data_IF_437639112098
#
_entry.id   IF_437639112098
#
_cell.length_a   1.000
_cell.length_b   1.000
_cell.length_c   1.000
_cell.angle_alpha   90.00
_cell.angle_beta   90.00
_cell.angle_gamma   90.00
#
_symmetry.space_group_name_H-M   'P 1'
#
loop_
_entity.id
_entity.type
_entity.pdbx_description
1 polymer ?
#
# COMPACT_ATOMS: atom_id res chain seq x y z
N UNK A 1 -0.60 9.76 23.53
CA UNK A 1 0.11 10.91 22.98
C UNK A 1 1.30 10.98 22.00
N UNK A 2 1.13 9.97 20.63
CA UNK A 2 2.26 9.38 19.89
C UNK A 2 1.99 9.43 18.73
N UNK A 3 0.66 9.41 18.18
CA UNK A 3 0.13 8.67 17.06
C UNK A 3 -0.60 9.89 15.98
N UNK A 4 -0.52 11.49 17.06
CA UNK A 4 -1.62 12.85 16.58
C UNK A 4 -0.71 13.27 15.71
N UNK A 5 0.67 12.86 15.17
CA UNK A 5 1.27 13.49 14.23
C UNK A 5 1.43 12.94 12.73
N UNK A 6 0.75 11.48 12.89
CA UNK A 6 1.26 11.23 11.39
C UNK A 6 -0.16 10.97 10.73
N UNK A 7 0.64 11.26 9.52
CA UNK A 7 -0.40 11.22 7.82
C UNK A 7 -1.60 9.86 8.17
N UNK A 8 -2.48 9.33 7.98
CA UNK A 8 -3.71 8.45 8.00
C UNK A 8 -3.63 8.14 6.55
N UNK A 9 -2.78 7.02 6.00
CA UNK A 9 -3.14 6.30 4.35
C UNK A 9 -4.28 5.25 5.08
N UNK A 10 -5.18 5.32 5.22
CA UNK A 10 -6.39 4.42 5.28
C UNK A 10 -7.34 4.79 3.97
N UNK A 11 -7.78 3.75 2.96
CA UNK A 11 -8.93 3.69 2.17
C UNK A 11 -9.72 4.28 3.24
N UNK A 12 -9.87 5.71 3.92
CA UNK A 12 -11.26 6.17 4.37
C UNK A 12 -12.06 6.53 3.07
N UNK A 13 -13.17 5.27 2.53
CA UNK A 13 -14.38 6.21 1.98
C UNK A 13 -14.80 7.30 2.60
N UNK A 14 -14.10 8.30 2.54
CA UNK A 14 -14.71 10.01 2.80
C UNK A 14 -15.98 9.68 1.85
N UNK A 15 -17.13 10.52 2.13
CA UNK A 15 -18.41 10.24 1.34
C UNK A 15 -18.10 11.73 0.18
N UNK A 16 -17.23 11.86 0.32
CA UNK A 16 -16.57 12.99 -1.11
C UNK A 16 -17.05 12.11 -2.35
N UNK A 17 -18.03 13.11 -3.39
CA UNK A 17 -18.34 12.68 -4.58
C UNK A 17 -17.02 12.22 -5.02
N UNK A 18 -17.33 10.54 -5.82
CA UNK A 18 -16.24 10.54 -6.47
C UNK A 18 -16.08 10.81 -7.73
N UNK A 19 -14.81 11.91 -7.58
CA UNK A 19 -14.66 12.13 -8.78
C UNK A 19 -14.76 10.98 -9.95
N UNK A 20 -14.94 11.39 -11.46
CA UNK A 20 -14.97 10.33 -12.49
C UNK A 20 -13.14 10.17 -12.75
N UNK A 21 -12.98 8.99 -12.63
CA UNK A 21 -11.82 9.05 -12.34
C UNK A 21 -11.28 9.00 -13.64
N UNK A 22 -10.57 10.08 -14.14
CA UNK A 22 -9.67 10.59 -15.43
C UNK A 22 -8.57 9.35 -16.10
N UNK A 23 -9.18 9.23 -17.59
CA UNK A 23 -7.52 8.32 -18.22
C UNK A 23 -5.73 9.18 -17.45
N UNK A 24 -6.19 10.25 -17.68
CA UNK A 24 -4.99 11.31 -17.30
C UNK A 24 -4.46 11.14 -15.99
N UNK A 25 -5.12 10.95 -14.98
CA UNK A 25 -4.68 10.77 -13.50
C UNK A 25 -3.79 9.31 -13.43
N UNK A 26 -4.55 8.07 -14.30
CA UNK A 26 -3.43 6.88 -14.58
C UNK A 26 -2.25 7.00 -15.47
N UNK A 27 -2.12 7.78 -16.39
CA UNK A 27 -1.33 8.31 -16.80
C UNK A 27 0.00 9.31 -15.74
N UNK A 28 -0.37 9.95 -15.37
CA UNK A 28 0.74 10.31 -14.34
C UNK A 28 0.61 9.79 -12.80
N UNK A 29 0.14 8.83 -12.39
CA UNK A 29 0.68 7.61 -11.98
C UNK A 29 1.34 6.91 -12.51
N UNK A 30 1.26 6.45 -13.57
CA UNK A 30 2.17 5.46 -14.52
C UNK A 30 3.81 6.20 -14.33
N UNK A 31 4.16 7.47 -14.81
CA UNK A 31 5.13 8.55 -14.75
C UNK A 31 5.70 8.05 -13.35
N UNK A 32 5.13 8.53 -12.12
CA UNK A 32 6.07 8.26 -11.24
C UNK A 32 5.84 7.30 -10.65
N UNK A 33 5.57 6.07 -11.04
CA UNK A 33 5.98 4.83 -10.96
C UNK A 33 7.11 4.08 -11.80
N UNK A 34 7.30 4.79 -13.11
CA UNK A 34 8.12 4.27 -14.12
C UNK A 34 9.32 3.49 -13.16
N UNK A 35 10.22 3.85 -12.22
CA UNK A 35 11.43 3.66 -11.99
C UNK A 35 10.93 2.73 -10.31
N UNK A 36 10.04 2.60 -10.02
CA UNK A 36 9.63 2.05 -8.73
C UNK A 36 8.92 1.09 -8.88
N UNK A 37 8.55 0.59 -9.63
CA UNK A 37 7.25 -0.49 -9.69
C UNK A 37 7.98 -0.97 -10.79
N UNK A 38 7.96 -2.57 -10.36
CA UNK A 38 8.05 -3.67 -11.97
C UNK A 38 7.05 -3.76 -12.41
N UNK A 39 7.70 -4.02 -14.03
CA UNK A 39 6.89 -3.95 -14.99
C UNK A 39 6.96 -5.28 -15.68
N UNK A 40 6.09 -6.54 -14.82
CA UNK A 40 5.91 -7.39 -15.64
C UNK A 40 5.45 -7.95 -16.50
N UNK A 41 5.76 -8.23 -17.26
CA UNK A 41 4.97 -9.01 -18.70
C UNK A 41 3.88 -9.49 -18.85
N UNK A 42 2.82 -9.33 -19.44
CA UNK A 42 1.99 -9.67 -19.82
C UNK A 42 2.18 -11.40 -19.85
N UNK A 43 1.76 -12.45 -19.47
CA UNK A 43 1.63 -14.06 -19.96
C UNK A 43 0.18 -14.02 -20.71
N UNK A 44 0.08 -14.94 -21.91
CA UNK A 44 -0.68 -15.15 -22.41
C UNK A 44 -0.89 -15.12 -24.23
N UNK A 45 -2.13 -15.52 -24.75
CA UNK A 45 -3.16 -16.36 -24.67
C UNK A 45 -2.76 -17.39 -23.65
N UNK A 46 -3.83 -17.54 -22.67
CA UNK A 46 -3.55 -19.18 -21.58
C UNK A 46 -4.86 -19.93 -21.84
N UNK A 47 -4.92 -21.51 -21.45
CA UNK A 47 -6.24 -21.92 -21.72
C UNK A 47 -6.91 -22.13 -20.33
N UNK A 48 -6.69 -21.30 -19.61
CA UNK A 48 -7.81 -21.07 -18.75
C UNK A 48 -9.32 -20.62 -18.88
N UNK A 49 -10.20 -20.21 -19.85
CA UNK A 49 -11.05 -20.48 -20.58
C UNK A 49 -11.23 -21.07 -21.75
N UNK A 50 -12.49 -21.59 -21.76
CA UNK A 50 -12.54 -22.43 -23.69
C UNK A 50 -13.48 -20.93 -23.69
N UNK A 51 -14.37 -20.00 -23.24
CA UNK A 51 -15.04 -18.96 -23.66
C UNK A 51 -14.39 -17.95 -23.99
N UNK A 52 -13.21 -17.57 -23.29
CA UNK A 52 -12.59 -16.44 -23.42
C UNK A 52 -11.25 -16.05 -23.72
N UNK A 53 -10.29 -15.33 -24.10
CA UNK A 53 -9.11 -15.36 -24.29
C UNK A 53 -8.47 -14.43 -22.77
N UNK A 54 -7.68 -15.50 -22.73
CA UNK A 54 -7.07 -15.12 -21.16
C UNK A 54 -5.78 -15.08 -20.59
N UNK A 55 -5.61 -13.58 -20.42
CA UNK A 55 -4.01 -12.89 -20.29
C UNK A 55 -3.65 -12.47 -18.81
N UNK A 56 -2.69 -12.97 -18.57
CA UNK A 56 -2.51 -12.49 -16.61
C UNK A 56 -1.22 -11.77 -16.38
N UNK A 57 -1.34 -10.74 -16.09
CA UNK A 57 -0.76 -9.67 -15.42
C UNK A 57 -0.29 -10.20 -14.04
N UNK A 58 1.05 -10.48 -13.89
CA UNK A 58 1.38 -11.25 -12.97
C UNK A 58 2.08 -10.29 -11.52
N UNK A 59 1.12 -9.39 -11.13
CA UNK A 59 1.29 -8.47 -9.94
C UNK A 59 2.17 -9.28 -8.68
N UNK A 60 2.06 -10.24 -8.22
CA UNK A 60 2.86 -11.40 -7.49
C UNK A 60 4.65 -11.17 -7.76
N UNK A 61 4.75 -10.71 -8.58
CA UNK A 61 6.35 -10.77 -9.14
C UNK A 61 6.63 -9.10 -8.77
N UNK A 62 6.16 -8.14 -8.21
CA UNK A 62 6.00 -7.33 -7.55
C UNK A 62 7.37 -7.21 -6.28
N UNK A 63 7.56 -6.22 -6.12
CA UNK A 63 8.68 -6.40 -4.95
C UNK A 63 8.12 -6.80 -3.71
N UNK A 64 6.70 -6.34 -3.61
CA UNK A 64 6.52 -6.42 -2.25
C UNK A 64 5.48 -7.61 -2.67
N UNK A 65 5.40 -8.35 -3.59
CA UNK A 65 4.86 -9.57 -4.22
C UNK A 65 3.05 -9.62 -4.28
N UNK A 66 2.68 -8.04 -4.59
CA UNK A 66 1.30 -7.27 -4.66
C UNK A 66 1.29 -6.21 -5.68
N UNK A 67 0.40 -5.73 -6.25
CA UNK A 67 -0.11 -5.03 -6.92
C UNK A 67 0.21 -3.38 -5.75
N UNK A 68 -0.40 -3.50 -4.82
CA UNK A 68 -0.35 -2.95 -3.52
C UNK A 68 0.72 -1.51 -3.54
N UNK A 69 1.64 -1.80 -3.78
CA UNK A 69 2.77 -0.86 -3.89
C UNK A 69 2.36 0.07 -4.76
N UNK A 70 1.56 -0.23 -5.97
CA UNK A 70 1.51 1.03 -6.88
C UNK A 70 0.82 2.35 -6.05
N UNK A 71 -0.35 1.56 -5.88
CA UNK A 71 -1.49 2.74 -5.07
C UNK A 71 -1.00 3.17 -3.83
N UNK A 72 0.05 2.69 -3.14
CA UNK A 72 0.82 3.20 -2.03
C UNK A 72 1.49 4.06 -2.38
N UNK A 73 2.50 3.77 -2.90
CA UNK A 73 3.36 4.68 -3.23
C UNK A 73 3.06 6.17 -4.14
N UNK A 74 1.98 5.70 -5.03
CA UNK A 74 1.37 6.76 -6.04
C UNK A 74 0.91 7.93 -4.07
N UNK A 75 0.13 7.56 -3.41
CA UNK A 75 -0.13 7.94 -2.98
C UNK A 75 0.29 9.10 -1.97
N UNK A 76 1.80 8.16 -1.29
CA UNK A 76 2.37 9.06 -0.58
C UNK A 76 3.24 9.85 -1.28
N UNK A 77 3.78 9.58 -2.71
CA UNK A 77 4.45 10.43 -3.49
C UNK A 77 3.34 12.61 -3.43
N UNK A 78 2.22 12.07 -3.44
CA UNK A 78 1.53 13.14 -4.01
C UNK A 78 1.25 14.01 -2.45
N UNK A 79 1.48 13.37 -1.11
CA UNK A 79 1.73 14.41 0.12
C UNK A 79 2.29 15.47 -0.13
N UNK A 80 1.71 17.14 0.85
CA UNK A 80 2.69 17.66 1.51
C UNK A 80 4.25 17.31 1.58
N UNK A 81 4.97 18.26 1.89
CA UNK A 81 6.37 18.49 2.45
C UNK A 81 5.86 18.42 4.29
N UNK A 82 4.74 19.30 4.54
CA UNK A 82 4.84 19.12 6.06
C UNK A 82 3.71 17.68 6.42
N UNK A 83 3.28 16.64 5.75
CA UNK A 83 2.52 15.75 5.63
C UNK A 83 3.71 14.60 5.60
N UNK A 84 4.67 14.74 4.69
CA UNK A 84 5.52 13.84 4.71
C UNK A 84 6.57 13.99 5.99
N UNK A 85 7.06 15.36 6.51
CA UNK A 85 7.45 15.66 7.57
C UNK A 85 6.94 14.63 8.80
N UNK A 86 5.49 14.78 8.86
CA UNK A 86 4.83 14.09 10.32
C UNK A 86 5.21 12.09 10.18
N UNK A 87 4.97 11.54 8.91
CA UNK A 87 5.35 10.36 8.50
C UNK A 87 3.88 10.12 8.10
N UNK A 88 3.65 8.59 7.96
CA UNK A 88 2.28 7.72 7.56
C UNK A 88 2.21 6.59 8.35
N UNK A 89 0.84 6.62 8.60
CA UNK A 89 0.09 5.37 9.45
C UNK A 89 -0.81 4.62 8.57
N UNK A 90 -0.94 3.31 8.72
CA UNK A 90 -1.56 2.65 8.28
C UNK A 90 -2.25 1.55 9.12
N UNK A 91 -3.42 0.68 8.74
CA UNK A 91 -3.95 -0.38 9.24
C UNK A 91 -3.85 -1.03 8.44
N UNK A 92 -3.18 -2.70 8.63
CA UNK A 92 -3.14 -3.52 7.48
C UNK A 92 -2.14 -4.69 7.87
N UNK A 93 -2.92 -6.36 8.16
CA UNK A 93 -2.22 -7.55 8.13
C UNK A 93 -1.63 -8.24 7.04
N UNK A 94 -1.82 -7.05 5.67
CA UNK A 94 -1.34 -7.95 4.54
C UNK A 94 -0.91 -7.12 3.58
N UNK A 95 -0.86 -7.24 2.29
CA UNK A 95 -0.07 -6.68 1.22
C UNK A 95 0.14 -5.25 1.17
N UNK A 96 -1.03 -4.57 1.78
CA UNK A 96 -1.25 -3.03 1.66
C UNK A 96 0.00 -2.50 3.08
N UNK A 97 -0.07 -3.61 4.01
CA UNK A 97 1.12 -3.31 4.86
C UNK A 97 2.78 -2.76 3.85
N UNK A 98 3.04 -3.96 3.54
CA UNK A 98 4.17 -3.82 2.77
C UNK A 98 4.39 -2.94 1.92
N UNK A 99 3.32 -2.18 0.52
CA UNK A 99 2.95 -1.54 -0.30
C UNK A 99 3.51 0.18 0.71
N UNK A 100 2.59 0.42 1.91
CA UNK A 100 2.92 1.46 1.99
C UNK A 100 4.26 2.06 2.68
N UNK A 101 4.97 0.57 3.66
CA UNK A 101 6.03 0.48 4.08
C UNK A 101 7.68 0.96 2.98
N UNK A 102 7.26 -0.08 1.67
CA UNK A 102 8.30 0.42 1.00
C UNK A 102 8.02 1.46 0.04
N UNK A 103 6.70 1.85 0.11
CA UNK A 103 6.55 3.23 -0.71
C UNK A 103 7.11 4.56 0.32
N UNK A 104 7.10 4.16 1.53
CA UNK A 104 7.05 5.23 2.53
C UNK A 104 8.59 5.12 2.37
N UNK A 105 9.35 4.29 2.47
CA UNK A 105 10.98 4.32 2.29
C UNK A 105 11.83 4.52 1.42
N UNK A 106 10.80 4.10 0.13
CA UNK A 106 11.41 5.22 -1.24
C UNK A 106 11.56 7.14 -0.92
N UNK A 107 10.53 6.98 -0.09
CA UNK A 107 10.34 8.90 -0.08
C UNK A 107 10.86 9.23 1.19
N UNK A 108 11.67 8.79 1.70
CA UNK A 108 12.24 9.19 3.04
C UNK A 108 11.45 9.50 4.12
N UNK A 109 10.39 8.74 4.20
CA UNK A 109 9.19 9.21 4.97
C UNK A 109 9.13 8.05 6.38
N UNK A 110 9.00 8.67 7.42
CA UNK A 110 8.62 7.51 8.58
C UNK A 110 7.02 6.82 8.23
N UNK A 111 7.15 5.23 8.68
CA UNK A 111 5.94 4.89 8.41
C UNK A 111 5.52 3.68 9.54
N UNK A 112 4.65 3.99 9.99
CA UNK A 112 3.86 2.92 11.43
C UNK A 112 3.08 2.14 11.09
N UNK A 113 2.77 0.91 10.91
CA UNK A 113 1.94 -0.07 10.66
C UNK A 113 1.23 -0.71 12.02
N UNK A 114 0.25 -0.61 11.99
CA UNK A 114 -0.65 -1.17 13.54
C UNK A 114 -1.16 -2.54 12.89
N UNK A 115 -1.39 -3.38 13.32
CA UNK A 115 -1.92 -4.52 13.04
C UNK A 115 -2.35 -5.13 14.12
N UNK A 116 -3.08 -6.51 14.46
CA UNK A 116 -3.27 -7.06 15.55
C UNK A 116 -2.05 -7.84 15.55
N UNK A 117 -1.97 -8.68 17.03
CA UNK A 117 -1.21 -9.01 17.17
C UNK A 117 -1.32 -11.48 16.85
N UNK A 118 -2.23 -11.20 16.14
CA UNK A 118 -2.51 -12.58 15.99
C UNK A 118 -2.34 -12.21 14.12
N UNK A 119 -1.81 -11.28 13.72
CA UNK A 119 -1.11 -11.41 12.54
C UNK A 119 0.13 -12.56 12.20
N UNK A 120 0.31 -13.10 11.36
CA UNK A 120 0.95 -13.92 10.72
C UNK A 120 2.47 -13.32 10.81
N UNK A 121 3.40 -14.21 11.45
CA UNK A 121 4.76 -13.41 11.69
C UNK A 121 5.55 -13.45 10.43
N UNK A 122 5.45 -13.94 9.47
CA UNK A 122 5.97 -13.48 7.92
C UNK A 122 4.97 -12.49 7.67
N UNK A 123 4.27 -11.82 7.60
CA UNK A 123 3.84 -10.44 7.58
C UNK A 123 4.00 -9.49 8.18
N UNK A 124 4.66 -9.96 9.21
CA UNK A 124 4.96 -8.62 10.33
C UNK A 124 6.53 -8.39 10.12
N UNK A 125 7.53 -9.73 10.00
CA UNK A 125 8.97 -9.39 9.51
C UNK A 125 9.09 -8.86 7.96
N UNK A 126 8.37 -9.13 7.27
CA UNK A 126 7.94 -8.65 5.79
C UNK A 126 7.66 -7.13 5.81
N UNK A 127 7.01 -6.69 6.75
CA UNK A 127 7.00 -5.13 6.77
C UNK A 127 7.96 -4.08 7.49
N UNK A 128 8.41 -5.02 8.71
CA UNK A 128 9.63 -4.32 9.26
C UNK A 128 10.78 -4.26 7.94
N UNK A 129 10.64 -5.71 7.10
CA UNK A 129 12.42 -5.47 6.31
C UNK A 129 12.19 -4.56 5.19
N UNK A 130 10.72 -3.56 4.86
CA UNK A 130 10.21 -2.62 4.42
C UNK A 130 10.59 -1.28 4.95
N UNK A 131 10.89 -1.59 6.20
CA UNK A 131 11.31 -0.12 6.82
C UNK A 131 10.33 0.46 7.59
N UNK A 132 9.11 -0.07 7.64
CA UNK A 132 7.90 0.58 8.27
C UNK A 132 8.63 -0.17 10.30
N UNK A 133 7.96 1.03 11.04
CA UNK A 133 7.89 0.23 12.29
C UNK A 133 6.29 0.15 12.38
N UNK A 134 6.44 -1.41 13.14
CA UNK A 134 5.21 -2.04 14.08
C UNK A 134 4.83 -1.66 14.95
N UNK A 135 2.99 -1.42 15.11
CA UNK A 135 2.33 -1.46 16.60
C UNK A 135 1.61 -3.17 16.41
N UNK A 136 2.44 -3.44 17.08
CA UNK A 136 0.84 -4.80 17.29
C UNK A 136 -0.20 -4.65 18.62
N UNK A 137 -1.19 -4.75 18.13
CA UNK A 137 -2.95 -4.53 18.96
C UNK A 137 -3.02 -5.72 19.27
N UNK A 138 -3.55 -5.87 21.14
CA UNK A 138 -4.16 -6.66 21.29
C UNK A 138 -5.62 -6.68 20.78
N UNK A 139 -6.43 -8.10 20.15
CA UNK A 139 -7.33 -7.79 19.89
C UNK A 139 -7.70 -8.19 18.02
N UNK A 140 -8.59 -7.62 17.11
CA UNK A 140 -8.90 -8.35 15.92
C UNK A 140 -8.24 -6.93 15.34
N UNK A 141 -8.69 -7.07 13.99
CA UNK A 141 -8.34 -5.38 12.98
C UNK A 141 -8.89 -4.67 13.56
N UNK A 142 -10.23 -4.38 13.57
CA UNK A 142 -11.09 -3.26 14.15
C UNK A 142 -9.91 -2.46 15.42
N UNK A 143 -9.57 -3.05 16.11
CA UNK A 143 -9.50 -3.05 17.77
C UNK A 143 -7.22 -1.92 17.14
N UNK A 144 -6.85 -3.00 15.80
CA UNK A 144 -5.64 -2.06 14.93
C UNK A 144 -6.17 -0.96 14.60
N UNK A 145 -7.05 -1.05 13.66
CA UNK A 145 -7.48 0.39 13.10
C UNK A 145 -7.90 1.80 13.83
N UNK A 146 -8.45 1.44 14.90
CA UNK A 146 -8.86 2.50 16.11
C UNK A 146 -7.53 2.58 16.96
N UNK A 147 -7.01 1.74 16.91
CA UNK A 147 -5.51 2.68 17.12
C UNK A 147 -4.44 2.77 16.37
N UNK A 148 -4.46 2.88 15.15
CA UNK A 148 -4.22 3.51 13.98
C UNK A 148 -4.74 5.23 14.06
N UNK A 149 -6.35 5.14 14.41
CA UNK A 149 -6.57 6.71 14.06
C UNK A 149 -6.67 7.31 15.38
#
# INVERSE_FOLDING_TARGET
MLLSNFVYICIIQTTTKMSTLQISEIYKAQQVLKDVARHPKIIGPTDLSAECTVYLKPENLQYTGSFKLRGAYYKISQLSEEEKARGVIACSAGNHAQGVALGAKHNGIKALICLPEGAPISKIEATKRFGADVCLVPGVYDDAYKRAL
#
